data_IF_084535025056
#
_entry.id   IF_084535025056
#
_cell.length_a   1.000
_cell.length_b   1.000
_cell.length_c   1.000
_cell.angle_alpha   90.00
_cell.angle_beta   90.00
_cell.angle_gamma   90.00
#
_symmetry.space_group_name_H-M   'P 1'
#
loop_
_entity.id
_entity.type
_entity.pdbx_description
1 polymer ?
#
# COMPACT_ATOMS: atom_id res chain seq x y z
N UNK A 1 -0.77 -10.19 -13.45
CA UNK A 1 -0.26 -9.38 -13.84
C UNK A 1 0.79 -8.67 -13.69
N UNK A 2 1.45 -8.42 -12.63
CA UNK A 2 2.90 -8.43 -11.82
C UNK A 2 3.60 -9.29 -12.26
N UNK A 3 3.79 -10.47 -12.16
CA UNK A 3 4.73 -11.33 -12.64
C UNK A 3 5.05 -11.67 -14.33
N UNK A 4 4.05 -11.15 -15.11
CA UNK A 4 3.49 -11.71 -16.17
C UNK A 4 4.84 -10.71 -17.36
N UNK A 5 5.08 -9.79 -16.80
CA UNK A 5 6.00 -8.58 -17.26
C UNK A 5 7.79 -9.46 -16.70
N UNK A 6 8.55 -9.26 -17.80
CA UNK A 6 9.76 -9.57 -17.68
C UNK A 6 10.66 -8.53 -17.09
N UNK A 7 10.29 -7.61 -16.70
CA UNK A 7 11.26 -6.53 -16.29
C UNK A 7 10.52 -6.30 -14.43
N UNK A 8 9.34 -6.12 -14.20
CA UNK A 8 8.32 -6.44 -13.22
C UNK A 8 8.99 -7.37 -12.10
N UNK A 9 9.21 -8.21 -12.11
CA UNK A 9 9.97 -8.77 -11.08
C UNK A 9 11.19 -8.39 -10.77
N UNK A 10 12.09 -8.44 -11.64
CA UNK A 10 13.35 -7.42 -11.06
C UNK A 10 13.02 -6.18 -9.76
N UNK A 11 12.29 -5.49 -10.29
CA UNK A 11 11.94 -4.58 -9.54
C UNK A 11 11.05 -4.95 -8.03
N UNK A 12 10.75 -5.56 -8.06
CA UNK A 12 9.48 -6.41 -7.28
C UNK A 12 10.25 -6.88 -5.99
N UNK A 13 11.83 -7.56 -6.25
CA UNK A 13 12.81 -8.17 -5.52
C UNK A 13 13.70 -6.93 -5.47
N UNK A 14 14.01 -5.87 -5.93
CA UNK A 14 15.30 -4.68 -5.62
C UNK A 14 15.25 -4.42 -4.49
N UNK A 15 14.11 -3.88 -3.41
CA UNK A 15 14.35 -4.00 -2.13
C UNK A 15 15.25 -5.25 -1.45
N UNK A 16 15.62 -6.75 -1.83
CA UNK A 16 16.65 -7.06 -0.96
C UNK A 16 17.97 -6.92 -1.76
N UNK A 17 18.23 -6.58 -2.86
CA UNK A 17 19.38 -5.79 -3.41
C UNK A 17 19.70 -4.77 -3.28
N UNK A 18 19.18 -4.00 -2.82
CA UNK A 18 19.45 -2.38 -2.55
C UNK A 18 20.29 -2.31 -1.66
N UNK A 19 21.46 -1.78 -1.28
CA UNK A 19 21.82 -1.43 -0.54
C UNK A 19 21.79 0.27 0.07
N UNK A 20 21.80 0.65 1.22
CA UNK A 20 21.14 2.13 1.87
C UNK A 20 21.91 2.03 2.33
N UNK A 21 22.67 3.67 2.28
CA UNK A 21 23.48 4.42 3.07
C UNK A 21 23.12 4.66 4.41
N UNK A 22 23.98 3.86 5.44
CA UNK A 22 23.48 4.42 6.91
C UNK A 22 23.29 5.79 7.12
N UNK A 23 21.93 6.20 7.93
CA UNK A 23 21.26 7.19 8.23
C UNK A 23 20.43 7.28 6.71
N UNK A 24 20.37 7.04 5.72
CA UNK A 24 19.28 6.79 4.71
C UNK A 24 18.13 6.10 4.65
N UNK A 25 16.61 6.59 4.66
CA UNK A 25 16.13 5.68 4.31
C UNK A 25 15.56 5.63 2.57
N UNK A 26 15.87 4.80 1.50
CA UNK A 26 15.50 5.34 0.38
C UNK A 26 14.60 4.05 -0.12
N UNK A 27 14.12 3.33 0.68
CA UNK A 27 12.97 2.36 0.19
C UNK A 27 12.00 2.24 2.14
N UNK A 28 10.75 1.45 1.53
CA UNK A 28 10.58 0.96 2.83
C UNK A 28 10.81 0.26 3.85
N UNK A 29 12.05 -0.85 3.13
CA UNK A 29 12.76 -2.03 3.32
C UNK A 29 13.17 -1.30 4.94
N UNK A 30 13.53 0.21 4.76
CA UNK A 30 14.86 0.41 5.34
C UNK A 30 14.45 1.30 6.88
N UNK A 31 12.77 0.82 6.74
CA UNK A 31 12.13 1.38 7.81
C UNK A 31 12.33 0.42 9.50
N UNK A 32 11.99 0.80 10.57
CA UNK A 32 11.94 -0.13 11.20
C UNK A 32 10.63 -1.46 11.34
N UNK A 33 10.00 -0.79 10.82
CA UNK A 33 8.48 -1.17 10.75
C UNK A 33 9.14 -2.56 9.80
N UNK A 34 9.58 -2.73 8.87
CA UNK A 34 10.20 -3.21 7.87
C UNK A 34 11.09 -4.60 8.38
N UNK A 35 12.00 -3.80 9.17
CA UNK A 35 12.69 -4.68 9.76
C UNK A 35 12.37 -5.40 10.97
N UNK A 36 11.56 -4.91 11.79
CA UNK A 36 10.86 -5.49 12.60
C UNK A 36 9.79 -6.70 12.36
N UNK A 37 9.13 -7.00 10.80
CA UNK A 37 8.54 -7.29 10.45
C UNK A 37 9.07 -9.11 9.93
N UNK A 38 10.22 -8.65 9.87
CA UNK A 38 11.28 -9.97 8.69
C UNK A 38 11.12 -10.79 10.01
N UNK A 39 12.10 -11.13 11.13
CA UNK A 39 11.92 -11.28 11.74
C UNK A 39 11.37 -12.57 12.34
N UNK A 40 9.41 -11.77 12.87
CA UNK A 40 8.22 -11.80 12.61
C UNK A 40 8.19 -13.58 12.17
N UNK A 41 7.94 -12.77 10.21
CA UNK A 41 7.41 -13.73 9.47
C UNK A 41 8.47 -13.75 8.66
N UNK A 42 9.71 -14.84 8.78
CA UNK A 42 10.97 -15.81 8.57
C UNK A 42 10.38 -16.66 6.90
N UNK A 43 9.31 -17.23 7.29
CA UNK A 43 8.80 -18.03 5.62
C UNK A 43 8.72 -16.86 4.84
N UNK A 44 8.00 -15.81 5.16
CA UNK A 44 7.45 -14.82 4.45
C UNK A 44 8.50 -13.98 3.68
N UNK A 45 9.30 -13.70 4.93
CA UNK A 45 10.37 -12.47 4.24
C UNK A 45 11.30 -13.50 3.29
N UNK A 46 11.95 -14.41 3.57
CA UNK A 46 12.44 -15.82 2.68
C UNK A 46 12.21 -15.22 1.63
N UNK A 47 11.21 -15.49 1.29
CA UNK A 47 10.85 -15.11 -0.38
C UNK A 47 10.71 -13.63 -0.51
N UNK A 48 11.94 -13.43 -2.28
CA UNK A 48 11.73 -11.97 -2.07
C UNK A 48 10.48 -11.51 -2.92
N UNK A 49 10.08 -12.47 -3.67
CA UNK A 49 9.11 -12.16 -4.47
C UNK A 49 7.47 -12.16 -4.13
N UNK A 50 7.27 -12.27 -2.57
CA UNK A 50 5.99 -12.32 -1.39
C UNK A 50 5.90 -10.66 -1.33
N UNK A 51 4.13 -10.32 -1.91
CA UNK A 51 3.69 -9.18 -2.01
C UNK A 51 3.59 -8.57 -0.73
N UNK A 52 4.21 -7.42 -0.29
CA UNK A 52 3.75 -6.60 0.63
C UNK A 52 3.25 -4.72 0.38
N UNK A 53 1.51 -4.67 0.87
CA UNK A 53 1.43 -3.90 -0.01
C UNK A 53 1.24 -2.89 1.14
N UNK A 54 1.27 -1.50 0.63
CA UNK A 54 0.42 -0.72 1.56
C UNK A 54 -0.81 -0.16 1.21
N UNK A 55 -1.79 0.00 2.25
CA UNK A 55 -2.52 0.75 2.32
C UNK A 55 -2.80 2.26 2.67
N UNK A 56 -3.26 2.96 1.91
CA UNK A 56 -3.46 4.14 2.63
C UNK A 56 -5.10 4.72 2.71
N UNK A 57 -5.46 5.30 3.37
CA UNK A 57 -7.14 6.00 3.55
C UNK A 57 -6.71 7.07 3.85
N UNK A 58 -7.00 8.11 3.26
CA UNK A 58 -7.08 9.81 3.34
C UNK A 58 -8.40 10.17 3.09
N UNK A 59 -8.59 11.47 3.72
CA UNK A 59 -10.22 12.24 3.78
C UNK A 59 -9.90 13.08 2.78
N UNK A 60 -10.52 12.66 1.38
CA UNK A 60 -11.00 14.13 0.50
C UNK A 60 -12.04 14.83 0.81
N UNK A 61 -11.93 15.98 1.15
CA UNK A 61 -13.18 17.07 0.33
C UNK A 61 -13.24 17.36 -0.87
N UNK A 62 -14.26 16.45 -1.51
CA UNK A 62 -14.86 17.61 -2.71
C UNK A 62 -16.12 18.64 -3.13
N UNK A 63 -15.59 19.87 -2.62
CA UNK A 63 -15.94 20.69 -3.01
C UNK A 63 -15.39 22.01 -2.14
N UNK A 64 -15.52 23.36 -2.81
CA UNK A 64 -15.14 24.82 -2.68
C UNK A 64 -16.20 25.61 -2.59
N UNK A 65 -15.90 26.17 -0.91
CA UNK A 65 -16.93 26.99 -0.40
C UNK A 65 -17.91 27.88 -0.24
N UNK A 66 -18.90 26.35 -1.62
CA UNK A 66 -20.43 27.31 -1.75
C UNK A 66 -21.36 26.33 -2.06
N UNK A 67 -21.39 25.03 -1.54
CA UNK A 67 -22.21 23.83 -1.48
C UNK A 67 -21.78 22.67 -0.23
N UNK A 68 -22.62 22.04 0.35
CA UNK A 68 -22.18 20.93 1.50
C UNK A 68 -21.37 20.02 1.14
N UNK A 69 -20.90 19.82 2.34
CA UNK A 69 -19.14 19.36 2.76
C UNK A 69 -19.43 18.23 1.90
N UNK A 70 -19.59 17.20 1.08
CA UNK A 70 -19.10 15.76 0.97
C UNK A 70 -17.65 15.82 1.09
N UNK A 71 -17.09 14.78 2.31
CA UNK A 71 -15.89 14.17 2.19
C UNK A 71 -16.44 12.60 1.98
N UNK A 72 -15.01 12.15 1.33
CA UNK A 72 -15.20 10.78 0.77
C UNK A 72 -13.70 10.28 1.22
N UNK A 73 -13.69 8.96 1.41
CA UNK A 73 -12.53 8.03 2.19
C UNK A 73 -12.12 7.55 0.64
N UNK A 74 -11.14 7.65 0.23
CA UNK A 74 -10.56 6.41 -0.98
C UNK A 74 -9.82 5.47 0.24
N UNK A 75 -9.99 4.05 -0.41
CA UNK A 75 -9.40 3.13 0.21
C UNK A 75 -8.40 2.75 -1.17
N UNK A 76 -6.68 3.06 -0.87
CA UNK A 76 -5.84 2.68 -1.83
C UNK A 76 -4.53 1.69 -1.47
N UNK A 77 -4.05 0.84 -2.47
CA UNK A 77 -3.88 -0.23 -2.48
C UNK A 77 -2.37 0.22 -3.75
N UNK A 78 -1.15 0.33 -2.56
CA UNK A 78 0.48 0.59 -3.05
C UNK A 78 1.05 -0.77 -3.09
N UNK A 79 1.94 -0.94 -3.71
CA UNK A 79 3.04 -2.12 -3.59
C UNK A 79 4.29 -1.22 -3.26
N UNK A 80 4.32 -2.13 -1.79
CA UNK A 80 5.86 -1.39 -1.02
C UNK A 80 7.09 -2.11 -1.65
N UNK A 81 7.15 -3.27 -2.36
CA UNK A 81 8.13 -4.13 -3.17
C UNK A 81 9.07 -3.18 -3.87
N UNK A 82 8.24 -2.08 -4.77
CA UNK A 82 8.22 -1.41 -5.99
C UNK A 82 9.69 -0.44 -5.78
N UNK A 83 10.45 -0.08 -5.91
CA UNK A 83 11.43 1.20 -5.74
C UNK A 83 10.59 2.56 -5.99
N UNK A 84 11.00 3.41 -5.06
CA UNK A 84 10.46 4.76 -4.78
C UNK A 84 9.87 5.31 -6.05
N UNK A 85 10.58 5.68 -7.17
CA UNK A 85 10.12 6.24 -8.32
C UNK A 85 9.49 5.69 -9.18
N UNK A 86 8.89 4.12 -8.86
CA UNK A 86 8.02 3.57 -9.77
C UNK A 86 6.40 3.33 -8.77
N UNK A 87 6.70 3.75 -7.32
CA UNK A 87 5.12 3.33 -6.88
C UNK A 87 4.27 4.16 -7.13
N UNK A 88 4.65 5.77 -7.12
CA UNK A 88 3.86 6.66 -7.33
C UNK A 88 3.13 6.62 -8.61
N UNK A 89 3.59 5.60 -9.72
CA UNK A 89 2.92 5.38 -11.07
C UNK A 89 1.60 4.95 -11.06
N UNK A 90 0.60 5.77 -12.02
CA UNK A 90 -0.97 4.69 -11.27
C UNK A 90 -0.88 4.04 -11.99
N UNK A 91 -0.31 3.13 -12.67
CA UNK A 91 0.07 1.37 -12.79
C UNK A 91 -0.26 0.92 -11.67
N UNK A 92 0.80 1.58 -10.49
CA UNK A 92 0.88 0.72 -9.55
C UNK A 92 -0.04 1.35 -7.83
N UNK A 93 -0.65 2.03 -8.45
CA UNK A 93 -1.32 2.82 -7.34
C UNK A 93 -2.95 2.21 -7.89
N UNK A 94 -3.43 0.86 -6.68
CA UNK A 94 -4.65 0.52 -6.71
C UNK A 94 -6.61 1.18 -5.71
N UNK A 95 -6.94 2.14 -6.31
CA UNK A 95 -8.16 2.59 -6.15
C UNK A 95 -9.08 1.51 -5.53
N UNK A 96 -8.93 0.87 -4.53
CA UNK A 96 -9.71 -0.36 -4.08
C UNK A 96 -11.55 0.43 -4.29
N UNK A 97 -11.86 1.21 -3.67
CA UNK A 97 -13.21 1.71 -2.83
C UNK A 97 -13.10 3.09 -2.90
N UNK A 98 -14.15 3.98 -2.25
CA UNK A 98 -14.39 5.61 -2.11
C UNK A 98 -15.59 4.98 -1.75
N UNK A 99 -15.28 5.41 -0.10
CA UNK A 99 -16.41 5.73 1.54
C UNK A 99 -17.44 6.75 0.85
N UNK A 100 -17.91 7.39 1.07
CA UNK A 100 -18.91 8.77 0.84
C UNK A 100 -18.95 8.66 2.63
N UNK A 101 -17.95 10.05 3.07
CA UNK A 101 -18.22 10.77 4.26
C UNK A 101 -19.75 10.87 4.86
N UNK A 102 -20.30 10.32 5.35
CA UNK A 102 -21.59 10.28 6.55
C UNK A 102 -21.33 10.06 7.66
N UNK A 103 -21.75 10.71 8.49
CA UNK A 103 -21.74 10.46 9.62
C UNK A 103 -21.15 9.47 10.23
N UNK A 104 -21.50 8.63 10.31
CA UNK A 104 -20.35 7.01 11.16
C UNK A 104 -19.17 6.27 10.05
N UNK A 105 -18.62 7.37 9.52
CA UNK A 105 -17.73 7.20 8.44
C UNK A 105 -16.51 6.03 8.90
N UNK A 106 -16.29 5.87 10.29
CA UNK A 106 -15.10 5.41 11.09
C UNK A 106 -15.75 4.14 10.86
N UNK A 107 -16.59 3.75 11.36
CA UNK A 107 -17.31 2.34 11.35
C UNK A 107 -16.99 1.45 10.11
N UNK A 108 -17.81 2.12 9.16
CA UNK A 108 -18.21 1.89 7.56
C UNK A 108 -16.50 1.40 6.93
N UNK A 109 -15.45 2.08 7.74
CA UNK A 109 -13.93 1.89 7.38
C UNK A 109 -13.64 0.76 7.54
N UNK A 110 -13.61 0.89 9.53
CA UNK A 110 -13.16 -0.48 9.99
C UNK A 110 -13.83 -1.71 9.38
N UNK A 111 -15.10 -1.38 8.74
CA UNK A 111 -16.04 -2.91 8.32
C UNK A 111 -15.67 -3.02 6.97
N UNK A 112 -15.15 -2.03 5.97
CA UNK A 112 -14.76 -2.26 4.76
C UNK A 112 -13.26 -3.04 4.72
N UNK A 113 -12.45 -2.21 5.56
CA UNK A 113 -10.93 -3.16 5.92
C UNK A 113 -10.96 -3.93 6.21
N UNK A 114 -11.80 -4.36 6.95
CA UNK A 114 -12.06 -6.10 7.22
C UNK A 114 -12.14 -6.84 6.18
N UNK A 115 -13.40 -6.52 5.56
CA UNK A 115 -13.60 -7.40 4.46
C UNK A 115 -12.58 -7.30 2.87
N UNK A 116 -11.43 -6.35 3.04
CA UNK A 116 -10.42 -6.17 2.26
C UNK A 116 -9.42 -7.10 3.00
N UNK A 117 -9.27 -7.03 3.72
CA UNK A 117 -8.00 -7.62 4.65
C UNK A 117 -8.46 -8.98 4.12
N UNK A 118 -10.20 -9.64 4.56
CA UNK A 118 -10.09 -11.22 3.89
C UNK A 118 -10.33 -11.87 2.62
N UNK A 119 -10.47 -10.71 2.02
CA UNK A 119 -10.74 -10.76 0.26
C UNK A 119 -8.60 -10.90 0.23
N UNK A 120 -7.71 -9.93 0.60
CA UNK A 120 -6.44 -10.19 -0.12
C UNK A 120 -5.97 -11.77 1.29
N UNK A 121 -6.23 -11.72 1.83
CA UNK A 121 -5.95 -13.21 2.32
C UNK A 121 -6.38 -14.49 1.67
N UNK A 122 -7.22 -14.49 0.90
CA UNK A 122 -7.80 -15.34 0.66
C UNK A 122 -7.16 -15.41 -1.38
N UNK A 123 -6.70 -14.77 -1.60
CA UNK A 123 -6.38 -14.47 -3.15
C UNK A 123 -5.01 -15.46 -3.21
#
# INVERSE_FOLDING_TARGET
>A
MLYASRKIPEHMTWHTAHHTKEGSMCHHSDVEAWKHFNPMYPDFAEEPRNVRLGLCTDGFALHGQYSHTYSCWPIIITLYNLPLGMRMSFEYIFLMMVIPDLYYSKRLIDMYLELLIEELLNL
#
